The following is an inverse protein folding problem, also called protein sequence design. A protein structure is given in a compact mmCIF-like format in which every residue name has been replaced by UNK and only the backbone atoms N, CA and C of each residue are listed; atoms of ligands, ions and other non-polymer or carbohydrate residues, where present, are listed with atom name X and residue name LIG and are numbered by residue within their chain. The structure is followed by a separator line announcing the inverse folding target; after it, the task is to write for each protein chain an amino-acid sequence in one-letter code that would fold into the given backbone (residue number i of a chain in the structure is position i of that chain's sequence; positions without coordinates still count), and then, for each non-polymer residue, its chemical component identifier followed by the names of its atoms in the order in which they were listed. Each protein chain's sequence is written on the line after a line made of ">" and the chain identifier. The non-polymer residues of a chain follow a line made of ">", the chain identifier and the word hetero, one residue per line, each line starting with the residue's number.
data_IF_802834441656
#
_entry.id   IF_802834441656
#
_cell.length_a   1.000
_cell.length_b   1.000
_cell.length_c   1.000
_cell.angle_alpha   90.00
_cell.angle_beta   90.00
_cell.angle_gamma   90.00
#
_symmetry.space_group_name_H-M   'P 1'
#
loop_
_entity.id
_entity.type
_entity.pdbx_description
1 polymer ?
#
# COMPACT_ATOMS: atom_id res chain seq x y z
N UNK A 1 -6.04 59.92 -6.38
CA UNK A 1 -6.33 58.33 -6.83
C UNK A 1 -6.56 57.13 -6.19
N UNK A 2 -7.32 56.20 -6.18
CA UNK A 2 -8.31 55.33 -5.28
C UNK A 2 -7.57 54.72 -4.68
N UNK A 3 -8.23 54.26 -3.32
CA UNK A 3 -7.59 53.03 -2.96
C UNK A 3 -8.31 51.92 -3.20
N UNK A 4 -7.89 50.88 -3.43
CA UNK A 4 -8.45 49.15 -3.85
C UNK A 4 -8.78 48.44 -3.00
N UNK A 5 -9.57 48.54 -1.85
CA UNK A 5 -10.26 47.32 -1.17
C UNK A 5 -9.88 46.16 -1.95
N UNK A 6 -9.15 45.31 -0.99
CA UNK A 6 -9.33 43.94 -1.96
C UNK A 6 -10.27 42.93 -0.93
N UNK A 7 -11.54 42.58 -1.62
CA UNK A 7 -12.53 42.31 -1.08
C UNK A 7 -12.43 40.58 -0.88
N UNK A 8 -12.36 40.19 0.32
CA UNK A 8 -12.14 38.85 0.67
C UNK A 8 -13.35 37.86 0.01
N UNK A 9 -13.10 36.96 -0.52
CA UNK A 9 -13.62 35.58 -0.84
C UNK A 9 -15.15 35.44 -0.38
N UNK A 10 -15.79 35.77 -0.88
CA UNK A 10 -17.65 34.91 0.00
C UNK A 10 -17.82 33.94 -0.22
N UNK A 11 -17.37 32.95 1.06
CA UNK A 11 -17.72 31.53 1.14
C UNK A 11 -19.39 31.70 0.51
N UNK A 12 -19.56 30.87 -0.80
CA UNK A 12 -20.72 30.56 -1.34
C UNK A 12 -21.04 29.12 -0.87
N UNK A 13 -21.69 29.22 0.01
CA UNK A 13 -22.30 27.89 0.52
C UNK A 13 -22.87 27.08 -0.60
N UNK A 14 -22.53 25.75 -0.62
CA UNK A 14 -23.62 25.07 -1.91
C UNK A 14 -25.21 24.99 -1.76
N UNK A 15 -25.81 25.04 -2.90
CA UNK A 15 -27.02 24.81 -2.18
C UNK A 15 -27.53 23.77 -1.73
N UNK A 16 -28.41 23.78 -0.87
CA UNK A 16 -29.26 22.67 -0.34
C UNK A 16 -29.61 20.85 -1.05
N UNK A 17 -28.49 20.04 -1.51
CA UNK A 17 -28.68 19.29 -2.41
C UNK A 17 -30.10 18.70 -2.26
N UNK A 18 -30.74 19.54 -2.96
CA UNK A 18 -32.97 18.48 -3.25
C UNK A 18 -32.42 17.33 -3.69
N UNK A 19 -32.24 17.04 -2.20
CA UNK A 19 -33.26 14.97 -2.42
C UNK A 19 -34.65 15.21 -3.22
N UNK A 20 -33.71 14.15 -4.56
CA UNK A 20 -34.54 13.79 -5.30
C UNK A 20 -35.42 12.71 -4.82
N UNK A 21 -36.63 12.68 -4.26
CA UNK A 21 -37.42 12.05 -3.81
C UNK A 21 -37.96 11.07 -4.81
N UNK A 22 -37.04 10.20 -5.51
CA UNK A 22 -37.19 8.81 -6.03
C UNK A 22 -38.48 8.35 -5.84
N UNK A 23 -40.02 8.43 -6.43
CA UNK A 23 -41.16 7.83 -5.77
C UNK A 23 -40.58 6.48 -6.22
N UNK A 24 -40.10 5.18 -4.86
CA UNK A 24 -39.86 3.66 -5.78
C UNK A 24 -41.40 3.43 -5.83
N UNK A 25 -41.46 3.05 -6.88
CA UNK A 25 -42.58 2.10 -7.12
C UNK A 25 -42.87 0.62 -6.71
N UNK A 26 -43.38 0.74 -5.47
CA UNK A 26 -43.64 -0.44 -4.65
C UNK A 26 -44.35 -1.54 -5.43
N UNK A 27 -44.36 -1.41 -6.74
CA UNK A 27 -44.64 -2.54 -7.49
C UNK A 27 -44.05 -2.91 -8.46
N UNK A 28 -42.51 -2.65 -8.26
CA UNK A 28 -41.35 -2.92 -9.39
C UNK A 28 -41.34 -4.42 -8.40
N UNK A 29 -41.38 -5.73 -9.46
CA UNK A 29 -40.96 -7.11 -8.63
C UNK A 29 -39.51 -6.99 -8.96
N UNK A 30 -38.86 -7.41 -7.94
CA UNK A 30 -37.34 -7.26 -7.33
C UNK A 30 -36.98 -9.11 -7.78
N UNK A 31 -36.14 -8.71 -8.84
CA UNK A 31 -35.93 -10.32 -9.10
C UNK A 31 -34.67 -10.75 -8.37
N UNK A 32 -35.09 -11.73 -7.86
CA UNK A 32 -34.10 -12.80 -6.58
C UNK A 32 -33.15 -12.64 -7.20
N UNK A 33 -32.23 -12.31 -6.45
CA UNK A 33 -30.80 -11.99 -6.47
C UNK A 33 -30.09 -13.65 -6.92
N UNK A 34 -29.46 -13.74 -7.91
CA UNK A 34 -28.71 -14.63 -8.34
C UNK A 34 -27.53 -15.19 -7.89
N UNK A 35 -27.56 -16.23 -6.75
CA UNK A 35 -26.51 -16.47 -5.30
C UNK A 35 -25.47 -17.58 -6.69
N UNK A 36 -25.42 -17.60 -8.20
CA UNK A 36 -24.56 -18.77 -9.07
C UNK A 36 -22.99 -18.31 -8.74
N UNK A 37 -22.85 -16.85 -8.78
CA UNK A 37 -21.45 -16.63 -8.22
C UNK A 37 -20.58 -16.63 -7.15
N UNK A 38 -21.41 -16.76 -5.93
CA UNK A 38 -21.12 -17.19 -4.45
C UNK A 38 -20.43 -18.45 -4.28
N UNK A 39 -20.19 -19.92 -5.03
CA UNK A 39 -19.70 -20.20 -4.73
C UNK A 39 -18.28 -20.06 -5.67
N UNK A 40 -17.84 -19.44 -6.27
CA UNK A 40 -16.97 -18.78 -7.14
C UNK A 40 -16.14 -18.03 -6.28
N UNK A 41 -15.63 -17.71 -5.12
CA UNK A 41 -15.17 -17.42 -4.52
C UNK A 41 -14.67 -18.38 -3.14
N UNK A 42 -13.48 -18.91 -2.71
CA UNK A 42 -13.20 -19.46 -1.64
C UNK A 42 -13.21 -18.93 -0.43
N UNK A 43 -13.71 -17.85 0.22
CA UNK A 43 -13.95 -17.42 0.96
C UNK A 43 -14.93 -16.41 1.48
N UNK A 44 -16.05 -16.79 1.78
CA UNK A 44 -16.97 -15.86 2.18
C UNK A 44 -17.36 -15.36 3.74
N UNK A 45 -18.01 -13.97 3.77
CA UNK A 45 -18.10 -13.69 5.23
C UNK A 45 -17.04 -13.44 6.00
N UNK A 46 -16.31 -13.21 5.59
CA UNK A 46 -14.53 -12.64 6.62
C UNK A 46 -15.29 -11.24 6.64
N UNK A 47 -14.79 -11.38 8.48
CA UNK A 47 -15.20 -9.80 8.85
C UNK A 47 -14.07 -9.63 9.89
N UNK A 48 -13.17 -8.55 9.91
CA UNK A 48 -12.40 -8.08 10.84
C UNK A 48 -12.78 -6.85 11.69
N UNK A 49 -12.68 -6.69 12.72
CA UNK A 49 -13.08 -5.49 13.67
C UNK A 49 -11.41 -5.06 13.89
N UNK A 50 -11.45 -3.92 13.92
CA UNK A 50 -10.18 -3.63 14.62
C UNK A 50 -9.65 -3.32 15.48
N UNK A 51 -8.56 -3.76 16.01
CA UNK A 51 -7.94 -4.08 17.37
C UNK A 51 -7.59 -2.29 17.87
N UNK A 52 -6.90 -2.70 18.69
CA UNK A 52 -6.31 -1.42 19.91
C UNK A 52 -5.43 -0.30 18.94
N UNK A 53 -4.91 -0.86 18.32
CA UNK A 53 -3.75 -0.22 17.17
C UNK A 53 -4.47 0.45 15.82
N UNK A 54 -5.66 -0.03 15.59
CA UNK A 54 -7.04 0.33 14.98
C UNK A 54 -6.77 -0.70 13.93
N UNK A 55 -6.81 -1.02 12.38
CA UNK A 55 -7.09 -2.14 11.13
C UNK A 55 -5.59 -2.46 10.65
N UNK A 56 -4.60 -3.19 11.50
CA UNK A 56 -3.60 -3.20 11.12
C UNK A 56 -3.48 -4.35 9.84
N UNK A 57 -2.27 -4.81 9.11
CA UNK A 57 -2.05 -5.61 7.68
C UNK A 57 -1.90 -6.65 8.53
N UNK A 58 -1.22 -6.93 9.68
CA UNK A 58 -1.60 -8.36 10.41
C UNK A 58 -3.57 -8.53 11.07
N UNK A 59 -3.72 -7.73 10.94
CA UNK A 59 -5.17 -7.85 11.59
C UNK A 59 -6.03 -8.36 10.26
N UNK A 60 -5.75 -8.08 9.32
CA UNK A 60 -6.16 -8.47 7.73
C UNK A 60 -6.06 -9.76 7.27
N UNK A 61 -4.81 -10.77 8.30
CA UNK A 61 -4.30 -11.78 7.77
C UNK A 61 -5.41 -12.84 8.85
N UNK A 62 -6.92 -12.91 8.06
CA UNK A 62 -8.04 -14.08 9.22
C UNK A 62 -8.34 -14.93 7.38
N UNK A 63 -8.55 -16.35 7.91
CA UNK A 63 -8.86 -17.54 7.21
C UNK A 63 -7.87 -18.17 6.25
N UNK A 64 -8.23 -17.95 4.91
CA UNK A 64 -7.28 -18.29 4.07
C UNK A 64 -6.45 -17.38 3.88
N UNK A 65 -6.91 -16.22 3.97
CA UNK A 65 -5.60 -15.15 3.46
C UNK A 65 -5.07 -14.89 4.31
N UNK A 66 -5.29 -15.47 5.69
CA UNK A 66 -3.92 -15.48 6.61
C UNK A 66 -3.17 -16.91 6.69
N UNK A 67 -3.61 -18.04 6.55
CA UNK A 67 -2.95 -18.95 6.36
C UNK A 67 -1.35 -18.96 4.68
N UNK A 68 -0.41 -19.07 5.33
CA UNK A 68 0.78 -19.37 4.56
C UNK A 68 1.55 -20.54 4.47
N UNK A 69 1.22 -20.89 2.74
CA UNK A 69 1.36 -22.02 2.97
C UNK A 69 3.07 -22.76 3.22
N UNK A 70 3.38 -23.70 2.91
CA UNK A 70 5.20 -24.03 3.55
C UNK A 70 5.88 -23.65 1.81
N UNK A 71 5.00 -23.98 0.67
CA UNK A 71 5.57 -24.14 -0.87
C UNK A 71 4.21 -23.58 -1.49
N UNK A 72 4.70 -22.54 -2.51
CA UNK A 72 3.77 -21.94 -3.12
C UNK A 72 4.09 -22.14 -4.58
N UNK A 73 3.35 -22.80 -5.27
CA UNK A 73 3.64 -24.02 -6.49
C UNK A 73 2.51 -23.13 -7.67
N UNK A 74 1.76 -21.82 -7.53
CA UNK A 74 1.46 -21.15 -8.50
C UNK A 74 2.43 -20.19 -8.90
N UNK A 75 2.75 -20.20 -10.50
CA UNK A 75 3.98 -19.23 -10.92
C UNK A 75 2.94 -18.04 -11.86
N UNK A 76 1.83 -17.79 -11.23
CA UNK A 76 1.19 -16.45 -12.05
C UNK A 76 1.26 -15.52 -11.17
N UNK A 77 0.79 -14.26 -11.21
CA UNK A 77 0.18 -12.99 -10.14
C UNK A 77 -0.81 -13.47 -9.24
N UNK A 78 -1.25 -14.49 -9.25
CA UNK A 78 -2.48 -14.72 -8.41
C UNK A 78 -2.02 -14.74 -6.84
N UNK A 79 -2.85 -13.45 -6.18
CA UNK A 79 -2.76 -13.92 -4.73
C UNK A 79 -3.31 -14.85 -4.12
N UNK A 80 -2.80 -14.73 -2.69
CA UNK A 80 -3.25 -15.53 -1.80
C UNK A 80 -5.46 -15.49 -1.52
N UNK A 81 -5.72 -16.56 -1.78
CA UNK A 81 -7.36 -16.72 -1.63
C UNK A 81 -7.54 -16.20 -3.07
N UNK A 82 -7.04 -15.57 -3.92
CA UNK A 82 -7.69 -16.00 -5.52
C UNK A 82 -7.71 -17.78 -5.93
N UNK A 83 -9.14 -17.43 -7.31
CA UNK A 83 -9.09 -18.42 -7.65
C UNK A 83 -7.94 -18.82 -8.78
N UNK A 84 -7.30 -19.78 -9.02
CA UNK A 84 -6.47 -19.67 -10.51
C UNK A 84 -7.25 -20.11 -11.40
N UNK A 85 -6.75 -19.47 -12.28
CA UNK A 85 -7.32 -19.09 -14.28
C UNK A 85 -6.28 -20.64 -14.96
N UNK A 86 -7.40 -21.38 -15.98
CA UNK A 86 -6.69 -22.16 -16.62
C UNK A 86 -5.77 -21.14 -17.94
N UNK A 87 -4.57 -21.46 -18.45
CA UNK A 87 -4.00 -21.11 -19.47
C UNK A 87 -3.38 -19.96 -19.50
N UNK A 88 -3.23 -19.74 -18.12
CA UNK A 88 -1.94 -18.65 -17.81
C UNK A 88 -0.74 -18.80 -18.17
N UNK A 89 0.21 -18.06 -18.80
CA UNK A 89 1.45 -18.65 -18.54
C UNK A 89 2.32 -18.23 -17.49
N UNK A 90 3.25 -19.20 -17.34
CA UNK A 90 4.19 -19.21 -16.02
C UNK A 90 5.23 -18.12 -16.00
N UNK A 91 4.99 -17.15 -14.93
CA UNK A 91 6.34 -15.82 -14.91
C UNK A 91 7.63 -16.47 -14.46
N UNK A 92 7.42 -17.44 -13.59
CA UNK A 92 8.84 -18.26 -13.08
C UNK A 92 9.47 -17.71 -11.82
N UNK A 93 8.62 -17.42 -10.44
CA UNK A 93 9.34 -17.08 -9.64
C UNK A 93 10.46 -17.87 -9.41
N UNK A 94 11.36 -17.62 -8.65
CA UNK A 94 12.52 -18.67 -7.98
C UNK A 94 12.72 -18.85 -6.86
N UNK A 95 11.65 -18.29 -5.81
CA UNK A 95 11.94 -18.17 -4.33
C UNK A 95 10.31 -19.09 -4.05
N UNK A 96 9.81 -20.41 -3.57
CA UNK A 96 8.82 -20.80 -3.51
C UNK A 96 8.57 -20.81 -2.45
N UNK A 97 9.47 -21.39 -1.39
CA UNK A 97 9.66 -22.09 0.05
C UNK A 97 9.12 -20.92 0.86
N UNK A 98 8.15 -20.87 1.92
CA UNK A 98 8.08 -20.20 3.24
C UNK A 98 9.20 -19.51 3.68
N UNK A 99 10.02 -20.64 3.87
CA UNK A 99 11.50 -20.50 4.54
C UNK A 99 12.47 -19.48 3.57
N UNK A 100 12.30 -19.64 2.66
CA UNK A 100 13.44 -18.69 1.62
C UNK A 100 12.67 -17.12 1.72
N UNK A 101 10.73 -17.21 1.96
CA UNK A 101 10.93 -15.57 1.93
C UNK A 101 9.86 -14.84 3.06
N UNK A 102 9.21 -15.73 3.56
CA UNK A 102 8.94 -15.08 4.56
C UNK A 102 9.34 -14.69 6.23
N UNK A 103 8.88 -13.91 6.68
CA UNK A 103 9.49 -13.73 8.38
C UNK A 103 7.53 -13.06 8.92
N UNK A 104 7.65 -13.75 9.62
CA UNK A 104 6.24 -13.33 10.47
C UNK A 104 6.32 -11.93 11.18
N UNK A 105 6.98 -10.93 11.02
CA UNK A 105 6.93 -9.89 12.05
C UNK A 105 7.07 -9.00 10.58
N UNK A 106 7.09 -9.69 9.30
CA UNK A 106 7.09 -8.34 8.24
C UNK A 106 5.69 -7.30 8.28
N UNK A 107 4.95 -8.02 8.55
CA UNK A 107 3.50 -7.20 8.46
C UNK A 107 3.68 -5.91 9.76
N UNK A 108 4.32 -6.40 10.42
CA UNK A 108 4.20 -5.61 11.49
C UNK A 108 5.84 -4.42 11.77
N UNK A 109 6.99 -4.57 10.94
CA UNK A 109 7.70 -4.33 10.61
C UNK A 109 7.38 -2.60 9.71
N UNK A 110 5.99 -3.21 8.57
CA UNK A 110 5.82 -2.51 7.58
C UNK A 110 5.06 -1.14 8.19
N UNK A 111 3.94 -1.97 8.94
CA UNK A 111 3.10 -0.94 10.19
C UNK A 111 3.98 0.37 10.20
N UNK A 112 5.33 -0.05 11.32
CA UNK A 112 6.05 0.69 11.80
C UNK A 112 6.78 1.71 11.24
N UNK A 113 7.24 1.04 10.00
CA UNK A 113 8.04 1.87 8.72
C UNK A 113 7.12 3.55 8.59
N UNK A 114 5.71 2.61 8.00
CA UNK A 114 4.85 3.56 7.65
C UNK A 114 4.42 5.12 8.87
N UNK A 115 4.15 4.14 9.81
CA UNK A 115 4.07 5.18 11.23
C UNK A 115 5.52 6.39 11.41
N UNK A 116 6.76 5.57 11.19
CA UNK A 116 7.78 6.39 11.41
C UNK A 116 8.35 7.36 9.86
N UNK A 117 7.49 7.36 8.73
CA UNK A 117 8.03 7.79 7.73
C UNK A 117 8.27 9.08 8.15
N UNK A 118 9.05 9.60 7.02
CA UNK A 118 9.42 11.18 6.85
C UNK A 118 9.80 11.57 5.63
N UNK A 119 9.76 13.17 5.27
CA UNK A 119 9.40 13.17 3.49
C UNK A 119 10.84 13.89 3.98
N UNK A 120 12.27 13.68 3.30
CA UNK A 120 13.36 14.45 3.14
C UNK A 120 13.42 15.28 2.39
N UNK A 121 12.64 16.28 1.58
CA UNK A 121 12.34 17.26 0.84
C UNK A 121 11.42 17.91 1.67
N UNK A 122 10.29 18.01 3.12
CA UNK A 122 9.51 18.74 3.51
C UNK A 122 9.89 18.62 5.05
N UNK A 123 10.38 17.61 5.47
CA UNK A 123 10.74 17.67 6.98
C UNK A 123 12.10 18.00 7.71
N UNK A 124 13.20 18.32 6.46
CA UNK A 124 14.07 18.82 6.96
C UNK A 124 14.44 20.01 6.50
N UNK A 125 14.82 21.09 7.43
CA UNK A 125 14.85 22.19 7.07
C UNK A 125 16.28 22.81 6.00
N UNK A 126 16.30 22.22 4.89
CA UNK A 126 17.53 22.82 3.88
C UNK A 126 17.73 24.58 3.99
N UNK A 127 16.86 25.18 4.00
CA UNK A 127 17.04 26.72 4.05
C UNK A 127 18.13 27.32 5.33
N UNK A 128 18.03 26.41 6.27
CA UNK A 128 18.88 26.67 7.21
C UNK A 128 19.81 26.17 7.63
N UNK A 129 20.77 25.89 6.49
CA UNK A 129 22.31 25.46 6.36
C UNK A 129 23.10 26.63 6.55
N UNK A 130 24.03 26.26 6.77
CA UNK A 130 25.41 27.62 6.98
C UNK A 130 26.57 27.18 5.82
N UNK A 131 27.08 27.71 5.28
CA UNK A 131 28.47 28.05 4.65
C UNK A 131 29.66 26.73 5.73
N UNK A 132 30.45 25.74 5.74
CA UNK A 132 31.14 25.04 6.51
C UNK A 132 32.54 25.98 6.02
N UNK A 133 33.93 25.53 6.82
CA UNK A 133 34.98 25.58 6.15
C UNK A 133 35.14 24.90 4.61
N UNK A 134 35.88 24.97 3.79
CA UNK A 134 36.26 24.22 2.42
C UNK A 134 36.71 23.03 2.91
N UNK A 135 37.86 22.69 4.31
CA UNK A 135 38.43 21.60 4.10
C UNK A 135 37.34 20.66 4.50
N UNK A 136 36.34 20.98 5.42
CA UNK A 136 35.19 20.12 6.62
C UNK A 136 34.56 20.31 5.05
N UNK A 137 34.16 21.05 4.23
CA UNK A 137 32.61 20.67 3.58
C UNK A 137 32.99 19.60 2.42
N UNK A 138 34.60 19.59 2.03
CA UNK A 138 35.19 18.71 1.12
C UNK A 138 35.12 17.44 1.87
N UNK A 139 35.43 16.91 3.11
CA UNK A 139 35.29 16.00 3.85
C UNK A 139 33.83 15.87 3.70
N UNK A 140 32.94 16.01 4.04
CA UNK A 140 31.28 16.21 4.32
C UNK A 140 31.05 15.57 3.10
N UNK A 141 31.13 16.19 1.80
CA UNK A 141 30.62 15.82 0.78
C UNK A 141 31.14 14.56 0.25
N UNK A 142 33.11 14.02 1.12
CA UNK A 142 33.35 12.78 0.27
C UNK A 142 32.27 11.84 0.92
N UNK A 143 31.87 12.09 2.51
CA UNK A 143 31.06 11.16 3.45
C UNK A 143 29.62 10.72 2.55
N UNK A 144 29.14 12.04 2.28
CA UNK A 144 27.89 12.15 1.80
C UNK A 144 27.72 11.13 0.19
N UNK A 145 29.13 11.62 -0.47
CA UNK A 145 29.16 10.84 -1.70
C UNK A 145 28.87 8.85 -1.67
N UNK A 146 30.05 8.49 -0.57
CA UNK A 146 29.74 7.20 -0.02
C UNK A 146 28.60 6.66 0.55
N UNK A 147 28.16 7.31 1.45
CA UNK A 147 26.73 7.02 1.69
C UNK A 147 25.47 7.32 0.85
N UNK A 148 25.53 8.10 -0.28
CA UNK A 148 24.66 7.70 -1.05
C UNK A 148 25.10 6.69 -2.42
N UNK A 149 26.26 6.02 -2.48
CA UNK A 149 26.95 5.03 -3.38
C UNK A 149 26.14 3.71 -2.48
N UNK A 150 26.77 3.44 -1.34
CA UNK A 150 26.36 2.71 -0.60
C UNK A 150 24.28 2.25 -0.53
N UNK A 151 23.57 3.32 -0.09
CA UNK A 151 22.27 3.34 0.19
C UNK A 151 21.61 3.32 -1.75
N UNK A 152 22.46 3.16 -2.77
CA UNK A 152 22.04 3.12 -4.41
C UNK A 152 22.15 1.31 -4.44
N UNK A 153 23.43 0.99 -3.84
CA UNK A 153 23.91 -0.82 -3.86
C UNK A 153 22.60 -1.42 -2.94
N UNK A 154 22.72 -1.14 -2.11
CA UNK A 154 21.35 -1.77 -1.21
C UNK A 154 20.37 -1.36 -1.90
N UNK A 155 20.04 -0.69 -2.45
CA UNK A 155 18.46 -0.54 -2.86
C UNK A 155 18.45 -1.38 -4.11
N UNK A 156 19.10 -1.01 -4.74
CA UNK A 156 19.34 -2.28 -6.26
C UNK A 156 19.22 -3.88 -6.27
N UNK A 157 20.42 -4.06 -5.02
CA UNK A 157 20.07 -5.65 -4.42
C UNK A 157 19.06 -6.06 -3.85
N UNK A 158 18.42 -5.40 -2.96
CA UNK A 158 16.85 -5.75 -2.42
C UNK A 158 15.79 -5.90 -3.56
N UNK A 159 16.18 -4.96 -4.54
CA UNK A 159 14.81 -4.79 -5.53
C UNK A 159 15.26 -5.79 -6.47
N UNK A 160 16.83 -6.37 -6.44
CA UNK A 160 16.42 -7.60 -7.70
C UNK A 160 15.66 -8.84 -7.07
N UNK A 161 15.47 -9.18 -6.08
CA UNK A 161 14.94 -10.40 -5.16
C UNK A 161 12.77 -10.37 -5.65
N UNK A 162 12.68 -8.67 -5.59
CA UNK A 162 11.18 -8.69 -5.78
C UNK A 162 10.53 -9.15 -6.89
N UNK A 163 11.25 -9.51 -8.47
CA UNK A 163 10.71 -10.08 -9.53
C UNK A 163 11.04 -11.89 -8.96
N UNK A 164 11.83 -12.23 -7.57
CA UNK A 164 12.21 -13.98 -7.65
C UNK A 164 10.98 -14.39 -7.29
N UNK A 165 10.68 -13.58 -5.82
CA UNK A 165 9.54 -13.78 -5.18
C UNK A 165 8.68 -14.15 -5.63
N UNK A 166 7.79 -15.15 -4.80
CA UNK A 166 6.35 -15.42 -5.12
C UNK A 166 5.22 -14.80 -4.91
N UNK A 167 4.22 -14.26 -5.57
CA UNK A 167 3.21 -13.73 -4.78
C UNK A 167 2.27 -14.17 -3.94
N UNK A 168 2.39 -15.32 -3.74
CA UNK A 168 1.68 -16.26 -2.53
C UNK A 168 2.24 -16.06 -1.09
N UNK A 169 3.35 -14.90 -1.04
CA UNK A 169 4.14 -14.83 0.47
C UNK A 169 3.55 -13.09 0.41
#
# INVERSE_FOLDING_TARGET
>A
MAESEEKQPTKTTPPPRRRRNLKIDHDVEVPEPGYAWMPRTLEWGVRVKPGAKGMTMQGLNVGIYGEIPDRWDEQTRMPRGAYPMAGIPPIGFALREKREVWADNAADLYEEAIQRRWIPASDIPWNTLEPLPDDVEAAMCQLCTELSQAANVEFETIGYWLQHMSYGY
#
